data_IF_591284854103
#
_entry.id   IF_591284854103
#
_cell.length_a   1.000
_cell.length_b   1.000
_cell.length_c   1.000
_cell.angle_alpha   90.00
_cell.angle_beta   90.00
_cell.angle_gamma   90.00
#
_symmetry.space_group_name_H-M   'P 1'
#
loop_
_entity.id
_entity.type
_entity.pdbx_description
1 polymer ?
#
# COMPACT_ATOMS: atom_id res chain seq x y z
N UNK A 1 27.58 -4.67 5.85
CA UNK A 1 26.63 -3.81 5.82
C UNK A 1 25.20 -3.57 5.17
N UNK A 2 24.93 -4.65 5.36
CA UNK A 2 23.49 -4.72 4.24
C UNK A 2 22.24 -6.14 5.12
N UNK A 3 21.64 -5.28 5.68
CA UNK A 3 20.61 -6.29 6.72
C UNK A 3 19.58 -6.42 6.82
N UNK A 4 19.04 -4.66 6.67
CA UNK A 4 17.18 -4.48 7.40
C UNK A 4 16.80 -5.05 5.89
N UNK A 5 17.18 -3.53 4.78
CA UNK A 5 16.55 -3.50 3.79
C UNK A 5 16.30 -4.52 2.58
N UNK A 6 17.18 -5.52 2.84
CA UNK A 6 17.61 -6.62 2.22
C UNK A 6 16.52 -7.81 3.02
N UNK A 7 16.39 -7.80 4.05
CA UNK A 7 15.15 -8.67 4.43
C UNK A 7 13.82 -7.95 4.43
N UNK A 8 13.36 -6.91 4.33
CA UNK A 8 12.06 -6.02 4.00
C UNK A 8 12.31 -6.20 2.51
N UNK A 9 12.62 -6.59 1.34
CA UNK A 9 12.72 -6.61 -0.01
C UNK A 9 12.82 -8.51 0.12
N UNK A 10 13.03 -8.86 0.41
CA UNK A 10 12.66 -10.51 0.11
C UNK A 10 11.06 -10.68 1.01
N UNK A 11 10.75 -10.15 1.87
CA UNK A 11 9.74 -10.13 2.69
C UNK A 11 8.47 -9.58 1.71
N UNK A 12 8.81 -8.77 1.06
CA UNK A 12 7.82 -7.85 0.08
C UNK A 12 7.87 -8.34 -1.27
N UNK A 13 8.32 -9.85 -1.66
CA UNK A 13 8.77 -10.09 -2.34
C UNK A 13 8.06 -11.40 -2.42
N UNK A 14 7.85 -12.19 -1.53
CA UNK A 14 7.42 -13.17 -0.46
C UNK A 14 5.28 -12.80 -0.39
N UNK A 15 5.59 -11.81 0.30
CA UNK A 15 3.81 -10.87 0.29
C UNK A 15 3.23 -11.28 -1.21
N UNK A 16 3.97 -10.39 -1.97
CA UNK A 16 3.59 -10.22 -3.43
C UNK A 16 3.14 -11.46 -4.34
N UNK A 17 3.99 -12.34 -3.93
CA UNK A 17 3.62 -13.41 -4.27
C UNK A 17 2.58 -14.02 -4.09
N UNK A 18 2.10 -13.46 -2.94
CA UNK A 18 0.56 -14.04 -2.96
C UNK A 18 -0.43 -13.03 -3.24
N UNK A 19 -0.38 -12.06 -3.17
CA UNK A 19 -0.85 -10.68 -3.80
C UNK A 19 -1.04 -10.44 -4.87
N UNK A 20 -2.26 -9.91 -5.08
CA UNK A 20 -2.14 -9.21 -6.40
C UNK A 20 -3.05 -7.93 -6.78
N UNK A 21 -2.78 -6.90 -7.16
CA UNK A 21 -3.41 -5.85 -7.67
C UNK A 21 -4.46 -5.95 -9.30
N UNK A 22 -5.44 -5.83 -8.70
CA UNK A 22 -6.26 -6.42 -10.16
C UNK A 22 -6.81 -4.63 -10.45
N UNK A 23 -7.83 -4.63 -11.83
CA UNK A 23 -8.34 -3.12 -11.87
C UNK A 23 -9.68 -2.99 -10.99
N UNK A 24 -10.28 -4.23 -10.51
CA UNK A 24 -11.18 -3.92 -9.41
C UNK A 24 -10.70 -3.58 -7.98
N UNK A 25 -10.05 -4.46 -7.55
CA UNK A 25 -9.35 -4.14 -6.58
C UNK A 25 -7.31 -3.81 -6.33
N UNK A 26 -7.31 -2.96 -6.66
CA UNK A 26 -5.76 -2.70 -6.85
C UNK A 26 -4.83 -2.40 -5.10
N UNK A 27 -4.19 -2.71 -5.96
CA UNK A 27 -2.94 -2.42 -4.63
C UNK A 27 -2.93 -1.63 -4.23
N UNK A 28 -3.09 -1.14 -2.72
CA UNK A 28 -2.42 0.15 -2.10
C UNK A 28 -1.02 -0.47 -1.24
N UNK A 29 0.16 0.43 -1.81
CA UNK A 29 1.38 -0.06 -1.16
C UNK A 29 1.58 1.05 -0.11
N UNK A 30 1.97 1.05 0.85
CA UNK A 30 2.56 1.68 1.60
C UNK A 30 4.17 1.64 2.23
N UNK A 31 4.83 3.11 2.00
CA UNK A 31 5.81 3.13 2.39
C UNK A 31 6.08 3.92 3.57
N UNK A 32 7.37 3.88 4.32
CA UNK A 32 7.75 4.15 5.73
C UNK A 32 8.93 5.21 5.01
N UNK A 33 9.24 5.74 5.07
CA UNK A 33 10.53 6.58 5.43
C UNK A 33 10.80 7.43 7.06
N UNK A 34 11.70 7.87 7.31
CA UNK A 34 11.84 8.51 8.48
C UNK A 34 11.32 9.65 8.79
N UNK A 35 11.24 10.20 7.96
CA UNK A 35 9.95 11.65 7.62
C UNK A 35 8.99 11.07 7.83
N UNK A 36 8.59 10.98 6.75
CA UNK A 36 7.13 10.33 5.63
C UNK A 36 6.61 9.56 5.57
N UNK A 37 5.61 9.18 5.62
CA UNK A 37 4.99 8.05 4.82
C UNK A 37 4.05 8.45 3.27
N UNK A 38 4.45 7.25 2.60
CA UNK A 38 3.75 7.53 0.85
C UNK A 38 3.04 6.21 1.11
N UNK A 39 2.04 6.29 0.12
CA UNK A 39 1.27 5.56 -0.22
C UNK A 39 0.88 5.73 -2.19
N UNK A 40 0.42 4.73 -2.52
CA UNK A 40 0.60 4.48 -3.65
C UNK A 40 -0.39 3.19 -4.23
N UNK A 41 -1.57 3.49 -4.92
CA UNK A 41 -2.61 2.69 -5.82
C UNK A 41 -1.92 2.08 -7.00
N UNK A 42 -1.75 1.18 -7.34
CA UNK A 42 -1.05 0.29 -8.38
C UNK A 42 -2.05 -1.04 -8.91
N UNK A 43 -2.14 -1.15 -10.00
CA UNK A 43 -3.11 -2.15 -11.03
C UNK A 43 -1.60 -2.73 -11.39
N UNK A 44 -1.18 -3.88 -11.12
CA UNK A 44 -0.63 -5.36 -10.88
C UNK A 44 -0.70 -5.27 -12.80
N UNK A 45 -1.45 -5.41 -13.12
CA UNK A 45 -1.99 -6.32 -15.01
C UNK A 45 -1.09 -5.04 -15.46
N UNK A 46 -1.46 -4.18 -15.61
CA UNK A 46 -0.95 -3.53 -16.42
C UNK A 46 0.63 -2.26 -15.60
N UNK A 47 0.51 -3.13 -14.97
CA UNK A 47 2.34 -2.17 -13.96
C UNK A 47 2.30 -0.46 -13.88
N UNK A 48 0.83 -0.19 -13.73
CA UNK A 48 0.78 1.10 -14.03
C UNK A 48 0.18 1.58 -12.65
N UNK A 49 1.05 3.12 -11.67
CA UNK A 49 0.50 3.49 -10.73
C UNK A 49 -0.74 4.31 -11.22
N UNK A 50 -2.20 4.34 -10.58
CA UNK A 50 -3.11 5.15 -10.42
C UNK A 50 -3.13 6.58 -9.85
N UNK A 51 -2.73 6.21 -8.39
CA UNK A 51 -2.19 7.36 -7.56
C UNK A 51 -1.29 7.61 -6.46
N UNK A 52 -0.56 8.49 -6.44
CA UNK A 52 0.68 8.06 -5.64
C UNK A 52 0.53 9.96 -4.64
N UNK A 53 0.59 9.67 -3.10
CA UNK A 53 0.19 10.94 -2.50
C UNK A 53 0.38 10.40 -1.16
N UNK A 54 0.03 11.33 -0.09
CA UNK A 54 0.41 11.34 1.58
C UNK A 54 -1.47 11.55 2.18
N UNK A 55 -1.84 11.48 1.55
CA UNK A 55 -3.43 11.64 1.15
C UNK A 55 -4.30 10.69 0.43
N UNK A 56 -3.98 9.66 0.89
CA UNK A 56 -4.29 8.35 -0.35
C UNK A 56 -6.03 8.47 -0.36
N UNK A 57 -6.56 8.60 0.98
CA UNK A 57 -7.97 7.90 0.82
C UNK A 57 -8.52 9.17 0.14
N UNK A 58 -8.60 10.32 -0.19
CA UNK A 58 -9.46 11.67 -0.85
C UNK A 58 -8.86 11.21 -1.96
N UNK A 59 -7.44 10.91 -2.71
CA UNK A 59 -7.57 10.69 -3.95
C UNK A 59 -8.07 9.64 -4.38
N UNK A 60 -8.20 8.36 -3.87
CA UNK A 60 -9.41 6.85 -4.26
C UNK A 60 -10.42 7.47 -4.86
N UNK A 61 -10.94 8.65 -3.82
CA UNK A 61 -12.09 8.74 -4.21
C UNK A 61 -12.73 9.52 -5.36
N UNK A 62 -11.61 10.31 -5.92
CA UNK A 62 -11.07 10.97 -7.11
C UNK A 62 -11.40 9.83 -8.47
N UNK A 63 -11.31 8.91 -8.32
CA UNK A 63 -10.64 7.68 -8.99
C UNK A 63 -11.79 6.73 -8.93
N UNK A 64 -12.79 6.73 -7.54
CA UNK A 64 -13.85 5.64 -7.90
C UNK A 64 -13.54 4.66 -7.32
N UNK A 65 -12.19 4.37 -6.38
CA UNK A 65 -11.65 2.77 -6.01
C UNK A 65 -12.09 3.03 -4.51
N UNK A 66 -12.93 2.04 -4.41
CA UNK A 66 -13.72 1.61 -2.85
C UNK A 66 -13.32 -0.06 -2.21
N UNK A 67 -12.40 -0.51 -3.28
CA UNK A 67 -11.86 -2.16 -2.48
C UNK A 67 -10.36 -1.66 -3.26
N UNK A 68 -9.43 -2.14 -2.38
CA UNK A 68 -8.40 -2.56 -2.50
C UNK A 68 -7.62 -3.53 -1.74
N UNK A 69 -6.30 -3.39 -2.09
CA UNK A 69 -5.67 -5.09 -1.24
C UNK A 69 -4.15 -4.27 -0.21
N UNK A 70 -4.32 -4.64 0.70
CA UNK A 70 -3.29 -3.82 1.18
C UNK A 70 -2.09 -3.85 1.48
N UNK A 71 -0.85 -3.53 0.81
CA UNK A 71 0.27 -4.00 0.96
C UNK A 71 0.89 -3.29 1.74
N UNK A 72 1.61 -3.64 2.94
CA UNK A 72 2.40 -3.56 3.78
C UNK A 72 4.25 -2.78 3.15
N UNK A 73 4.02 -3.39 2.16
CA UNK A 73 5.87 -3.52 1.44
C UNK A 73 6.68 -4.05 2.54
N UNK A 74 6.60 -5.27 2.94
CA UNK A 74 7.78 -5.66 4.03
C UNK A 74 7.66 -5.23 5.59
N UNK A 75 7.23 -4.34 5.36
CA UNK A 75 7.15 -3.78 7.63
C UNK A 75 5.46 -4.22 8.25
N UNK A 76 6.15 -4.48 9.48
CA UNK A 76 5.72 -5.12 10.52
C UNK A 76 4.30 -4.01 10.38
N UNK A 77 2.46 -4.52 10.47
CA UNK A 77 1.36 -3.93 10.63
C UNK A 77 1.41 -3.48 11.98
N UNK A 78 2.02 -2.33 12.47
CA UNK A 78 2.24 -2.02 13.98
C UNK A 78 2.27 -0.45 13.73
N UNK A 79 2.03 0.64 14.84
CA UNK A 79 2.14 1.28 15.11
C UNK A 79 2.27 2.42 13.54
N UNK A 80 2.63 3.62 13.40
CA UNK A 80 1.96 4.36 12.00
C UNK A 80 1.42 3.36 10.61
N UNK A 81 2.09 2.49 10.35
CA UNK A 81 1.65 1.93 9.17
C UNK A 81 0.10 1.00 9.53
N UNK A 82 -0.40 0.32 10.83
CA UNK A 82 -1.61 0.35 11.39
C UNK A 82 -2.27 1.13 11.62
N UNK A 83 -1.97 2.43 11.76
CA UNK A 83 -2.34 3.95 11.83
C UNK A 83 -3.12 4.34 10.70
N UNK A 84 -1.95 4.16 9.39
CA UNK A 84 -2.38 4.50 8.16
C UNK A 84 -3.70 3.55 7.85
N UNK A 85 -3.74 2.22 8.03
CA UNK A 85 -4.63 1.55 7.79
C UNK A 85 -6.19 1.85 8.18
N UNK A 86 -6.23 2.30 9.38
CA UNK A 86 -7.45 2.55 10.20
C UNK A 86 -7.62 3.89 9.66
N UNK A 87 -6.73 4.49 9.44
CA UNK A 87 -7.14 6.15 8.71
C UNK A 87 -7.57 5.48 7.42
N UNK A 88 -7.49 4.67 6.75
CA UNK A 88 -7.85 4.65 5.21
C UNK A 88 -9.02 3.60 5.31
N UNK A 89 -9.82 2.96 6.62
CA UNK A 89 -10.90 2.19 6.87
C UNK A 89 -12.28 3.36 7.11
N UNK A 90 -11.69 4.10 8.37
CA UNK A 90 -12.66 4.98 8.54
C UNK A 90 -12.91 6.25 7.25
N UNK A 91 -12.12 6.18 6.71
CA UNK A 91 -12.38 7.36 5.33
C UNK A 91 -13.37 5.98 4.17
N UNK A 92 -13.53 4.92 4.45
CA UNK A 92 -14.33 4.33 3.38
C UNK A 92 -13.90 3.11 2.57
N UNK A 93 -12.42 3.12 2.60
CA UNK A 93 -11.79 2.33 2.03
C UNK A 93 -11.86 0.65 2.67
N UNK A 94 -12.50 -0.43 1.52
CA UNK A 94 -11.99 -1.72 2.05
C UNK A 94 -11.10 -2.49 1.77
N UNK A 95 -10.61 -3.21 3.05
CA UNK A 95 -9.98 -3.94 2.56
C UNK A 95 -9.15 -4.60 4.25
#
# INVERSE_FOLDING_TARGET
MKKKDEKRIRLKAKIRAKILGTKMRPRLSVFRSNKFIYAQIIDDQKGKTLVQGRMIAEACKKIKVDEVVFDRNGFKYTGRIKLVADEARVAGLKF
#
